data_IF_299787371374
#
_entry.id   IF_299787371374
#
_cell.length_a   1.000
_cell.length_b   1.000
_cell.length_c   1.000
_cell.angle_alpha   90.00
_cell.angle_beta   90.00
_cell.angle_gamma   90.00
#
_symmetry.space_group_name_H-M   'P 1'
#
loop_
_entity.id
_entity.type
_entity.pdbx_description
1 polymer ?
#
# COMPACT_ATOMS: atom_id res chain seq x y z
N UNK A 1 -30.61 -69.17 -14.59
CA UNK A 1 -31.72 -68.50 -13.63
C UNK A 1 -32.09 -67.35 -13.97
N UNK A 2 -33.35 -67.02 -15.23
CA UNK A 2 -33.75 -65.80 -15.38
C UNK A 2 -33.92 -64.80 -14.73
N UNK A 3 -33.45 -63.82 -14.25
CA UNK A 3 -34.21 -62.39 -13.53
C UNK A 3 -35.52 -62.37 -13.64
N UNK A 4 -36.40 -62.16 -12.76
CA UNK A 4 -37.86 -61.46 -13.22
C UNK A 4 -37.66 -59.70 -13.86
N UNK A 5 -38.65 -59.57 -14.34
CA UNK A 5 -38.01 -57.71 -14.56
C UNK A 5 -38.35 -56.75 -13.60
N UNK A 6 -38.90 -57.10 -12.81
CA UNK A 6 -39.02 -56.40 -11.24
C UNK A 6 -37.87 -56.30 -10.51
N UNK A 7 -36.83 -57.31 -10.75
CA UNK A 7 -35.88 -58.11 -9.90
C UNK A 7 -35.03 -56.68 -10.76
N UNK A 8 -34.87 -56.77 -12.28
CA UNK A 8 -33.98 -55.78 -12.63
C UNK A 8 -33.95 -54.20 -12.45
N UNK A 9 -35.34 -53.80 -12.22
CA UNK A 9 -35.62 -52.77 -11.75
C UNK A 9 -35.56 -52.21 -10.73
N UNK A 10 -35.22 -53.06 -9.78
CA UNK A 10 -34.64 -52.73 -8.52
C UNK A 10 -33.59 -52.93 -8.28
N UNK A 11 -32.37 -53.67 -9.41
CA UNK A 11 -30.79 -53.88 -9.45
C UNK A 11 -30.87 -52.04 -9.72
N UNK A 12 -31.12 -51.77 -10.90
CA UNK A 12 -31.00 -50.71 -11.64
C UNK A 12 -31.24 -49.39 -10.92
N UNK A 13 -32.35 -49.37 -9.84
CA UNK A 13 -32.66 -48.21 -8.71
C UNK A 13 -31.45 -48.44 -7.66
N UNK A 14 -31.57 -49.32 -6.80
CA UNK A 14 -29.73 -49.79 -6.20
C UNK A 14 -28.48 -49.19 -6.76
N UNK A 15 -28.47 -49.37 -7.96
CA UNK A 15 -27.27 -48.92 -8.63
C UNK A 15 -27.39 -47.42 -8.71
N UNK A 16 -28.33 -47.06 -8.61
CA UNK A 16 -28.52 -45.30 -9.36
C UNK A 16 -28.50 -44.59 -7.97
N UNK A 17 -29.04 -45.24 -6.97
CA UNK A 17 -29.18 -44.62 -5.79
C UNK A 17 -27.61 -44.52 -5.26
N UNK A 18 -26.71 -45.67 -5.69
CA UNK A 18 -25.45 -45.67 -5.09
C UNK A 18 -24.28 -44.53 -5.38
N UNK A 19 -24.76 -44.75 -7.22
CA UNK A 19 -24.04 -43.92 -7.99
C UNK A 19 -24.83 -42.40 -7.43
N UNK A 20 -26.25 -42.11 -7.02
CA UNK A 20 -26.13 -40.88 -6.69
C UNK A 20 -25.50 -40.33 -5.36
N UNK A 21 -25.55 -41.23 -4.22
CA UNK A 21 -24.44 -41.06 -2.84
C UNK A 21 -23.19 -41.43 -2.96
N UNK A 22 -22.32 -41.89 -3.96
CA UNK A 22 -21.11 -41.47 -3.89
C UNK A 22 -20.79 -40.34 -5.03
N UNK A 23 -21.71 -40.08 -5.83
CA UNK A 23 -21.56 -38.43 -6.71
C UNK A 23 -21.82 -37.60 -5.32
N UNK A 24 -22.59 -37.59 -4.89
CA UNK A 24 -22.77 -36.61 -3.70
C UNK A 24 -21.71 -36.31 -2.59
N UNK A 25 -20.93 -37.59 -2.26
CA UNK A 25 -19.97 -37.25 -1.87
C UNK A 25 -18.67 -37.00 -2.13
N UNK A 26 -18.46 -37.10 -3.22
CA UNK A 26 -17.52 -36.27 -4.19
C UNK A 26 -17.25 -35.44 -5.10
N UNK A 27 -18.85 -34.92 -5.11
CA UNK A 27 -19.45 -33.46 -5.21
C UNK A 27 -19.38 -32.39 -4.82
N UNK A 28 -18.78 -32.72 -3.36
CA UNK A 28 -18.50 -31.64 -2.25
C UNK A 28 -17.99 -30.28 -3.03
N UNK A 29 -18.69 -29.61 -3.25
CA UNK A 29 -17.92 -28.06 -4.23
C UNK A 29 -17.08 -27.75 -2.81
N UNK A 30 -15.65 -27.94 -3.68
CA UNK A 30 -14.35 -27.24 -2.83
C UNK A 30 -14.49 -25.63 -2.85
N UNK A 31 -15.37 -25.02 -2.61
CA UNK A 31 -15.54 -23.97 -1.78
C UNK A 31 -13.90 -23.53 -2.03
N UNK A 32 -13.65 -23.12 -3.16
CA UNK A 32 -11.58 -22.01 -3.10
C UNK A 32 -12.22 -20.80 -2.49
N UNK A 33 -12.30 -21.58 -1.10
CA UNK A 33 -12.01 -20.02 0.12
C UNK A 33 -10.71 -19.53 -0.09
N UNK A 34 -10.99 -18.23 -1.13
CA UNK A 34 -9.36 -17.17 -1.58
C UNK A 34 -9.22 -17.08 0.28
N UNK A 35 -8.15 -17.60 0.54
CA UNK A 35 -7.59 -17.91 2.29
C UNK A 35 -7.36 -16.49 2.77
N UNK A 36 -8.20 -16.16 3.66
CA UNK A 36 -8.63 -14.71 3.48
C UNK A 36 -8.09 -14.03 4.04
N UNK A 37 -6.71 -12.58 4.02
CA UNK A 37 -5.97 -11.94 4.86
C UNK A 37 -6.30 -11.85 6.25
N UNK A 38 -7.45 -12.32 6.54
CA UNK A 38 -7.55 -11.96 8.01
C UNK A 38 -8.52 -12.89 8.21
N UNK A 39 -8.24 -14.09 9.34
CA UNK A 39 -9.24 -15.04 9.91
C UNK A 39 -9.18 -14.66 11.26
N UNK A 40 -10.17 -15.03 12.11
CA UNK A 40 -10.68 -15.07 12.97
C UNK A 40 -11.13 -16.22 13.60
N UNK A 41 -10.75 -17.19 14.62
CA UNK A 41 -11.45 -18.47 15.43
C UNK A 41 -12.04 -17.73 16.68
N UNK A 42 -12.93 -18.53 17.31
CA UNK A 42 -13.33 -18.05 18.78
C UNK A 42 -13.57 -19.77 18.96
N UNK A 43 -13.12 -20.05 20.27
CA UNK A 43 -12.90 -21.24 21.44
C UNK A 43 -13.55 -21.24 22.69
N UNK A 44 -14.58 -21.61 23.24
CA UNK A 44 -15.20 -22.82 22.18
C UNK A 44 -16.02 -21.82 21.34
N UNK A 45 -16.88 -22.95 19.91
CA UNK A 45 -17.62 -22.13 19.06
C UNK A 45 -19.15 -21.61 19.48
N UNK A 46 -19.43 -22.37 20.74
CA UNK A 46 -20.54 -22.10 21.90
C UNK A 46 -20.18 -21.77 23.24
N UNK A 47 -20.33 -20.68 24.04
CA UNK A 47 -20.30 -20.76 25.29
C UNK A 47 -21.54 -20.15 25.90
N UNK A 48 -21.82 -20.06 27.44
CA UNK A 48 -22.61 -20.07 28.03
C UNK A 48 -22.10 -18.72 28.71
N UNK A 49 -22.95 -17.52 29.40
CA UNK A 49 -23.22 -16.59 30.12
C UNK A 49 -21.85 -16.78 30.88
N UNK A 50 -21.30 -15.60 31.28
CA UNK A 50 -19.83 -15.67 32.18
C UNK A 50 -18.95 -17.12 32.01
N UNK A 51 -19.11 -18.07 30.79
CA UNK A 51 -17.76 -18.45 30.54
C UNK A 51 -16.60 -18.18 29.20
N UNK A 52 -15.71 -17.77 29.88
CA UNK A 52 -14.40 -16.90 28.38
C UNK A 52 -14.65 -18.04 27.61
N UNK A 53 -14.09 -16.60 26.14
CA UNK A 53 -14.02 -17.34 25.06
C UNK A 53 -12.77 -17.09 24.82
N UNK A 54 -11.55 -17.98 24.01
CA UNK A 54 -10.82 -17.36 23.27
C UNK A 54 -10.91 -17.16 22.01
N UNK A 55 -10.47 -15.84 21.64
CA UNK A 55 -10.10 -15.34 20.26
C UNK A 55 -8.98 -15.07 19.62
N UNK A 56 -8.97 -15.74 18.39
CA UNK A 56 -7.20 -15.74 18.09
C UNK A 56 -8.01 -14.81 16.71
N UNK A 57 -7.16 -13.92 16.59
CA UNK A 57 -7.04 -13.22 15.05
C UNK A 57 -5.64 -13.56 14.25
N UNK A 58 -5.57 -13.67 13.26
CA UNK A 58 -4.59 -14.28 12.14
C UNK A 58 -4.46 -12.94 10.77
N UNK A 59 -3.29 -11.84 10.70
CA UNK A 59 -3.93 -11.03 9.99
C UNK A 59 -2.24 -11.77 8.83
N UNK A 60 -2.75 -12.12 7.79
CA UNK A 60 -1.38 -12.31 6.86
C UNK A 60 -1.26 -10.84 6.21
N UNK A 61 0.05 -10.76 6.34
CA UNK A 61 0.20 -9.12 6.10
C UNK A 61 0.51 -9.14 4.54
N UNK A 62 1.32 -10.02 4.25
CA UNK A 62 1.45 -10.66 2.84
C UNK A 62 0.54 -10.39 1.68
N UNK A 63 -0.70 -10.93 2.44
CA UNK A 63 -1.96 -10.53 1.73
C UNK A 63 -2.69 -9.30 1.50
N UNK A 64 -2.81 -8.87 2.45
CA UNK A 64 -3.33 -7.21 2.51
C UNK A 64 -3.50 -7.03 1.12
N UNK A 65 -4.65 -6.39 0.72
CA UNK A 65 -4.90 -5.30 -0.54
C UNK A 65 -3.76 -4.52 -0.97
N UNK A 66 -2.67 -4.67 -0.80
CA UNK A 66 -2.16 -3.08 -1.33
C UNK A 66 -3.09 -1.78 -1.37
N UNK A 67 -2.92 -0.87 -0.50
CA UNK A 67 -3.98 0.65 -0.72
C UNK A 67 -4.19 1.15 -2.49
N UNK A 68 -3.00 -0.01 -3.66
CA UNK A 68 -2.78 0.33 -4.69
C UNK A 68 -4.04 -0.15 -5.48
N UNK A 69 -4.85 -1.04 -4.82
CA UNK A 69 -6.27 -1.38 -5.33
C UNK A 69 -7.48 -0.57 -4.97
N UNK A 70 -7.29 0.89 -3.94
CA UNK A 70 -8.39 2.01 -3.63
C UNK A 70 -8.46 3.50 -4.71
N UNK A 71 -8.41 3.04 -6.12
CA UNK A 71 -8.40 4.27 -6.87
C UNK A 71 -7.43 3.95 -7.69
N UNK A 72 -6.85 5.30 -8.88
CA UNK A 72 -5.70 5.85 -9.24
C UNK A 72 -5.57 6.96 -8.00
N UNK A 73 -4.28 6.49 -8.11
CA UNK A 73 -3.33 7.11 -7.29
C UNK A 73 -3.00 8.77 -7.39
N UNK A 74 -3.64 9.72 -6.70
CA UNK A 74 -3.63 11.10 -7.27
C UNK A 74 -2.25 11.49 -7.32
N UNK A 75 -1.84 12.27 -8.25
CA UNK A 75 -0.30 12.60 -8.20
C UNK A 75 0.24 13.35 -6.59
N UNK A 76 1.24 13.72 -6.29
CA UNK A 76 1.56 14.81 -5.01
C UNK A 76 2.32 15.79 -5.84
N UNK A 77 2.08 17.12 -5.32
CA UNK A 77 2.96 18.30 -5.35
C UNK A 77 3.74 18.57 -4.20
N UNK A 78 4.76 18.58 -4.00
CA UNK A 78 5.56 18.49 -2.86
C UNK A 78 6.41 19.82 -3.01
N UNK A 79 5.99 20.55 -2.45
CA UNK A 79 7.32 21.95 -1.83
C UNK A 79 8.53 21.73 -0.81
N UNK A 80 9.58 21.26 -1.12
CA UNK A 80 10.91 21.81 -0.64
C UNK A 80 11.23 22.95 -0.21
N UNK A 81 10.85 23.43 0.87
CA UNK A 81 11.62 25.10 1.74
C UNK A 81 12.62 24.81 2.71
N UNK A 82 13.66 24.99 2.39
CA UNK A 82 15.13 24.36 2.79
C UNK A 82 15.93 25.96 3.45
N UNK A 83 15.96 25.97 4.89
CA UNK A 83 16.55 26.82 5.14
C UNK A 83 18.04 26.75 5.20
N UNK A 84 18.59 27.54 4.50
CA UNK A 84 20.03 27.86 4.29
C UNK A 84 21.03 28.80 5.34
N UNK A 85 20.41 29.25 6.53
CA UNK A 85 21.12 30.20 7.00
C UNK A 85 22.20 29.78 7.81
N UNK A 86 22.31 30.97 8.46
CA UNK A 86 24.19 30.95 8.97
C UNK A 86 24.07 29.61 9.86
N UNK A 87 23.28 29.36 10.98
CA UNK A 87 23.10 28.51 11.71
C UNK A 87 23.33 27.19 10.95
N UNK A 88 22.82 26.87 10.12
CA UNK A 88 22.71 25.95 8.89
C UNK A 88 23.90 25.06 8.41
N UNK A 89 24.66 26.00 8.73
CA UNK A 89 26.54 26.21 7.71
C UNK A 89 26.82 24.65 8.40
N UNK A 90 28.14 23.80 7.46
CA UNK A 90 28.26 22.70 7.70
C UNK A 90 27.35 21.13 8.27
N UNK A 91 27.60 20.80 8.82
CA UNK A 91 27.05 19.29 9.14
C UNK A 91 25.45 19.49 8.56
N UNK A 92 24.49 20.21 9.42
CA UNK A 92 23.14 20.75 9.18
C UNK A 92 22.79 20.81 8.04
N UNK A 93 23.37 21.80 6.83
CA UNK A 93 22.94 21.55 5.87
C UNK A 93 23.22 20.90 5.23
N UNK A 94 24.56 20.00 4.95
CA UNK A 94 24.87 18.45 4.24
C UNK A 94 23.56 18.11 4.42
N UNK A 95 23.02 17.40 5.78
CA UNK A 95 22.23 16.25 6.32
C UNK A 95 21.17 16.71 5.47
N UNK A 96 20.63 18.05 5.57
CA UNK A 96 19.11 18.62 5.19
C UNK A 96 19.33 18.50 3.58
N UNK A 97 20.31 18.63 2.62
CA UNK A 97 20.40 17.92 1.04
C UNK A 97 20.56 16.92 1.18
N UNK A 98 20.79 15.59 2.04
CA UNK A 98 20.64 14.43 2.02
C UNK A 98 19.25 13.97 2.34
N UNK A 99 18.53 14.61 3.41
CA UNK A 99 17.26 14.33 4.15
C UNK A 99 16.46 13.96 2.89
N UNK A 100 16.34 16.00 1.77
CA UNK A 100 15.50 16.38 1.30
C UNK A 100 16.02 15.48 -0.36
N UNK A 101 17.09 15.35 -0.85
CA UNK A 101 17.62 14.09 -2.08
C UNK A 101 16.58 12.83 -1.68
N UNK A 102 17.04 12.35 -0.46
CA UNK A 102 16.38 10.80 -0.11
C UNK A 102 14.86 10.88 0.13
N UNK A 103 14.48 12.48 0.30
CA UNK A 103 12.76 12.32 0.15
C UNK A 103 12.09 12.11 -1.20
N UNK A 104 13.17 13.00 -1.93
CA UNK A 104 12.81 12.77 -3.93
C UNK A 104 12.90 11.31 -4.38
N UNK A 105 13.71 10.70 -3.77
CA UNK A 105 14.27 9.19 -4.49
C UNK A 105 13.17 8.36 -3.47
N UNK A 106 12.30 8.84 -2.74
CA UNK A 106 11.08 7.97 -2.48
C UNK A 106 9.84 8.49 -3.55
N UNK A 107 10.27 9.39 -3.89
CA UNK A 107 8.69 9.90 -4.80
C UNK A 107 8.56 9.20 -6.74
N UNK A 108 7.71 9.05 -6.72
CA UNK A 108 7.35 8.75 -8.11
C UNK A 108 7.21 9.98 -9.13
N UNK A 109 8.66 10.86 -9.37
CA UNK A 109 8.55 11.57 -10.43
C UNK A 109 8.89 11.12 -11.75
N UNK A 110 7.51 10.40 -11.96
CA UNK A 110 7.20 10.30 -14.03
C UNK A 110 7.06 11.36 -14.43
N UNK A 111 6.38 11.29 -15.93
CA UNK A 111 5.79 12.61 -16.83
C UNK A 111 4.49 12.41 -16.28
N UNK A 112 4.40 13.83 -16.54
CA UNK A 112 2.77 14.42 -15.75
C UNK A 112 1.83 13.25 -16.48
N UNK A 113 1.83 12.75 -17.84
CA UNK A 113 0.55 12.14 -18.48
C UNK A 113 0.41 10.79 -17.77
N UNK A 114 1.42 9.97 -16.90
CA UNK A 114 2.12 8.94 -15.98
C UNK A 114 1.47 9.22 -15.09
N UNK A 115 0.98 10.34 -14.66
CA UNK A 115 0.23 10.80 -13.16
C UNK A 115 1.59 10.37 -11.96
N UNK A 116 2.63 11.25 -12.84
CA UNK A 116 3.63 11.42 -12.10
C UNK A 116 3.86 12.58 -10.72
N UNK A 117 4.36 12.20 -9.43
CA UNK A 117 4.61 13.55 -8.30
C UNK A 117 6.07 14.36 -9.13
N UNK A 118 5.37 15.65 -8.41
CA UNK A 118 6.06 16.80 -8.83
C UNK A 118 6.74 17.44 -7.72
N UNK A 119 8.23 17.76 -7.70
CA UNK A 119 9.11 18.47 -6.94
C UNK A 119 9.27 19.49 -6.95
N UNK A 120 9.56 20.93 -6.11
CA UNK A 120 9.27 22.19 -6.17
C UNK A 120 10.71 22.18 -5.23
N UNK A 121 11.68 23.50 -5.30
CA UNK A 121 12.38 23.38 -4.51
C UNK A 121 12.15 25.12 -4.15
N UNK A 122 12.57 25.18 -3.18
CA UNK A 122 12.51 26.78 -2.72
C UNK A 122 13.54 26.44 -0.73
N UNK A 123 14.98 27.91 -1.39
CA UNK A 123 15.93 28.04 -0.35
C UNK A 123 15.31 29.17 0.41
N UNK A 124 15.28 29.55 1.75
CA UNK A 124 15.37 30.61 2.43
C UNK A 124 16.37 30.89 3.28
N UNK A 125 17.14 32.21 3.12
CA UNK A 125 17.81 32.82 4.39
C UNK A 125 17.13 34.37 4.74
N UNK A 126 17.67 35.00 4.38
CA UNK A 126 17.25 36.52 4.80
C UNK A 126 16.43 36.88 3.62
N UNK A 127 16.45 36.19 2.52
CA UNK A 127 15.07 35.99 1.78
C UNK A 127 15.40 34.57 0.93
N UNK A 128 13.73 34.33 0.18
CA UNK A 128 13.48 32.72 -0.40
C UNK A 128 13.22 33.04 -1.67
N UNK A 129 14.19 32.21 -2.50
CA UNK A 129 14.84 32.05 -3.84
C UNK A 129 14.18 30.56 -4.12
N UNK A 130 13.44 30.51 -5.39
CA UNK A 130 12.82 29.58 -6.10
C UNK A 130 14.28 28.87 -7.05
N UNK A 131 14.74 27.68 -6.94
CA UNK A 131 15.27 27.33 -7.48
C UNK A 131 14.81 26.21 -8.40
N UNK A 132 14.02 25.44 -8.41
CA UNK A 132 13.12 24.43 -8.89
C UNK A 132 11.60 24.74 -9.43
N UNK A 133 10.99 25.20 -9.80
CA UNK A 133 9.34 25.05 -9.93
C UNK A 133 9.30 23.50 -9.98
N UNK A 134 7.99 23.19 -10.18
CA UNK A 134 7.53 21.50 -9.71
C UNK A 134 7.88 20.90 -11.35
N UNK A 135 8.46 19.98 -10.88
CA UNK A 135 9.75 19.44 -11.76
C UNK A 135 9.62 18.01 -11.44
N UNK A 136 9.28 16.98 -12.75
CA UNK A 136 9.19 15.45 -13.19
C UNK A 136 10.76 15.16 -12.75
N UNK A 137 11.50 15.97 -12.88
CA UNK A 137 13.06 15.60 -13.17
C UNK A 137 13.58 15.30 -12.52
N UNK A 138 13.68 14.40 -11.35
CA UNK A 138 14.35 14.03 -10.53
C UNK A 138 15.93 13.93 -10.11
N UNK A 139 16.89 14.23 -11.85
CA UNK A 139 18.01 14.82 -11.59
C UNK A 139 18.14 15.73 -11.30
N UNK A 140 16.82 17.35 -11.95
CA UNK A 140 17.22 18.48 -11.75
C UNK A 140 16.78 18.75 -10.35
N UNK A 141 16.03 18.36 -10.04
CA UNK A 141 15.63 18.25 -8.28
C UNK A 141 17.04 18.17 -7.55
N UNK A 142 17.51 16.71 -7.74
CA UNK A 142 18.90 16.57 -6.82
C UNK A 142 19.74 17.81 -6.96
N UNK A 143 19.84 18.30 -8.30
CA UNK A 143 21.05 19.05 -8.62
C UNK A 143 20.47 20.59 -7.95
N UNK A 144 19.33 20.51 -7.78
CA UNK A 144 19.27 21.96 -7.31
C UNK A 144 19.33 22.15 -5.60
N UNK A 145 18.70 21.15 -4.70
CA UNK A 145 18.71 20.52 -3.58
C UNK A 145 20.61 20.38 -3.09
N UNK A 146 21.76 20.06 -4.23
CA UNK A 146 22.68 20.02 -3.65
C UNK A 146 23.38 20.88 -3.87
N UNK A 147 22.70 22.05 -4.90
CA UNK A 147 23.33 23.55 -5.32
C UNK A 147 23.45 24.61 -3.84
N UNK A 148 22.27 24.28 -2.56
CA UNK A 148 21.71 25.13 -1.71
C UNK A 148 23.56 26.00 -1.08
N UNK A 149 23.64 27.20 -1.13
CA UNK A 149 24.70 27.26 -0.44
C UNK A 149 24.08 27.64 1.06
N UNK A 150 25.32 27.51 1.96
CA UNK A 150 25.29 28.07 3.42
C UNK A 150 25.22 29.49 3.23
N UNK A 151 24.86 30.66 4.30
CA UNK A 151 24.59 31.78 4.83
C UNK A 151 23.44 32.57 4.87
N UNK A 152 23.51 33.97 5.30
CA UNK A 152 22.73 34.47 5.99
C UNK A 152 21.71 34.58 6.90
N UNK A 153 20.57 35.43 7.67
CA UNK A 153 19.88 35.35 8.46
C UNK A 153 18.64 34.22 8.08
N UNK A 154 17.72 34.57 9.00
CA UNK A 154 16.46 33.38 8.51
C UNK A 154 15.33 34.01 8.40
N UNK A 155 14.32 34.03 7.54
CA UNK A 155 13.24 34.60 7.25
C UNK A 155 12.53 33.66 6.32
N UNK A 156 12.00 33.09 7.86
CA UNK A 156 10.89 31.84 7.33
C UNK A 156 9.71 32.06 6.88
N UNK A 157 8.95 33.61 6.85
CA UNK A 157 7.69 33.59 6.46
C UNK A 157 8.09 33.70 4.46
N UNK A 158 9.43 34.68 4.22
CA UNK A 158 9.63 34.84 2.88
C UNK A 158 9.47 33.28 2.47
N UNK A 159 10.22 32.63 3.39
CA UNK A 159 10.33 30.77 2.38
C UNK A 159 8.64 30.09 2.41
N UNK A 160 7.63 30.66 3.26
CA UNK A 160 6.44 30.04 3.38
C UNK A 160 6.00 30.59 2.17
N UNK A 161 6.09 31.59 1.72
CA UNK A 161 5.53 32.81 1.42
C UNK A 161 5.15 32.30 -0.77
N UNK A 162 6.77 31.82 -0.77
CA UNK A 162 7.29 31.00 -2.31
C UNK A 162 6.98 29.66 -2.44
N UNK A 163 7.31 28.74 -1.17
CA UNK A 163 6.80 28.12 -1.34
C UNK A 163 5.14 26.61 -1.62
#
# INVERSE_FOLDING_TARGET
MRLRTWEIVLLVLAVLSLLLWGGARTLGARATAREAAVSRVARPGVAFWGEPVDVELRIAADRLPTCAAVGEVEPIYAALVIDHSGSMAGAPLAEARNGASDFVDLMNLTEEEEGGDAVSVVMFSDAATLLTSFSYDRSQVVRAIQSIPSGGGTDIAAGLSLG
#
